data_IF_471230847898
#
_entry.id   IF_471230847898
#
_cell.length_a   1.000
_cell.length_b   1.000
_cell.length_c   1.000
_cell.angle_alpha   90.00
_cell.angle_beta   90.00
_cell.angle_gamma   90.00
#
_symmetry.space_group_name_H-M   'P 1'
#
loop_
_entity.id
_entity.type
_entity.pdbx_description
1 polymer ?
#
# COMPACT_ATOMS: atom_id res chain seq x y z
N UNK A 1 24.52 -69.92 9.20
CA UNK A 1 23.58 -70.48 8.03
C UNK A 1 22.98 -68.78 8.31
N UNK A 2 23.58 -67.44 8.00
CA UNK A 2 22.32 -66.72 8.00
C UNK A 2 21.20 -66.87 7.03
N UNK A 3 19.94 -66.83 7.49
CA UNK A 3 18.70 -67.47 6.74
C UNK A 3 18.33 -65.76 5.64
N UNK A 4 19.12 -65.79 4.62
CA UNK A 4 18.27 -64.65 3.06
C UNK A 4 16.67 -65.11 3.30
N UNK A 5 16.12 -63.80 3.51
CA UNK A 5 14.89 -64.10 2.97
C UNK A 5 14.64 -63.12 2.00
N UNK A 6 13.60 -64.15 1.13
CA UNK A 6 13.50 -63.53 -0.67
C UNK A 6 12.18 -63.88 -0.96
N UNK A 7 11.60 -62.71 -1.61
CA UNK A 7 10.61 -63.33 -1.67
C UNK A 7 10.11 -61.89 -3.77
N UNK A 8 9.22 -62.33 -4.31
CA UNK A 8 8.95 -62.38 -5.79
C UNK A 8 8.05 -61.12 -5.81
N UNK A 9 9.02 -60.22 -6.31
CA UNK A 9 8.34 -58.73 -6.56
C UNK A 9 7.14 -58.43 -7.14
N UNK A 10 6.42 -59.32 -8.37
CA UNK A 10 5.44 -58.98 -8.96
C UNK A 10 4.63 -59.54 -7.85
N UNK A 11 4.67 -60.52 -7.32
CA UNK A 11 3.44 -61.34 -6.14
C UNK A 11 3.17 -60.33 -4.90
N UNK A 12 4.73 -59.72 -4.94
CA UNK A 12 4.28 -58.99 -3.26
C UNK A 12 3.64 -57.46 -4.23
N UNK A 13 3.80 -57.06 -5.31
CA UNK A 13 3.00 -55.68 -5.82
C UNK A 13 1.74 -55.83 -6.24
N UNK A 14 1.35 -57.29 -6.84
CA UNK A 14 -0.28 -57.71 -6.79
C UNK A 14 -1.22 -57.97 -5.77
N UNK A 15 -0.43 -58.34 -4.71
CA UNK A 15 -0.62 -58.32 -3.41
C UNK A 15 -1.20 -56.81 -2.53
N UNK A 16 -0.03 -56.18 -2.74
CA UNK A 16 0.05 -54.59 -2.13
C UNK A 16 -1.48 -54.08 -2.29
N UNK A 17 -1.46 -54.26 -3.81
CA UNK A 17 -2.62 -53.69 -4.55
C UNK A 17 -4.38 -54.52 -4.44
N UNK A 18 -3.99 -55.58 -3.77
CA UNK A 18 -5.27 -55.68 -3.36
C UNK A 18 -5.54 -56.31 -1.40
N UNK A 19 -5.09 -54.47 -1.00
CA UNK A 19 -5.17 -54.56 0.56
C UNK A 19 -6.14 -53.30 0.52
N UNK A 20 -7.23 -53.87 1.65
CA UNK A 20 -8.32 -53.14 1.88
C UNK A 20 -7.58 -51.29 1.85
N UNK A 21 -6.53 -51.22 2.68
CA UNK A 21 -6.02 -49.90 2.61
C UNK A 21 -5.51 -49.26 1.44
N UNK A 22 -5.49 -50.04 0.54
CA UNK A 22 -4.56 -49.76 -0.83
C UNK A 22 -5.92 -49.50 -1.87
N UNK A 23 -7.27 -49.87 -1.25
CA UNK A 23 -8.44 -49.56 -2.33
C UNK A 23 -9.33 -48.04 -2.14
N UNK A 24 -9.44 -47.32 -3.14
CA UNK A 24 -9.72 -45.76 -3.07
C UNK A 24 -11.32 -46.08 -2.26
N UNK A 25 -11.50 -46.20 -2.04
CA UNK A 25 -13.08 -46.49 -1.08
C UNK A 25 -12.77 -46.31 0.24
N UNK A 26 -11.61 -46.68 0.68
CA UNK A 26 -11.00 -47.10 2.01
C UNK A 26 -10.22 -45.62 2.19
N UNK A 27 -9.97 -44.52 1.46
CA UNK A 27 -8.85 -43.53 1.54
C UNK A 27 -9.52 -42.52 1.49
N UNK A 28 -8.99 -41.43 2.40
CA UNK A 28 -9.52 -39.98 2.19
C UNK A 28 -8.85 -39.54 1.77
N UNK A 29 -8.39 -38.59 0.55
CA UNK A 29 -7.76 -37.32 0.27
C UNK A 29 -7.25 -36.80 1.32
N UNK A 30 -6.18 -35.81 1.63
CA UNK A 30 -5.77 -34.79 1.92
C UNK A 30 -6.01 -33.71 1.32
N UNK A 31 -6.56 -33.02 2.92
CA UNK A 31 -7.16 -31.04 2.41
C UNK A 31 -5.69 -30.79 2.64
N UNK A 32 -4.97 -29.66 1.78
CA UNK A 32 -4.20 -28.81 2.16
C UNK A 32 -4.37 -27.51 3.30
N UNK A 33 -3.47 -27.41 3.85
CA UNK A 33 -3.35 -26.31 4.62
C UNK A 33 -3.21 -24.84 4.21
N UNK A 34 -4.31 -23.82 4.96
CA UNK A 34 -4.61 -22.60 4.02
C UNK A 34 -4.55 -21.64 4.90
N UNK A 35 -4.34 -20.55 4.69
CA UNK A 35 -3.98 -19.25 5.70
C UNK A 35 -5.11 -18.81 6.28
N UNK A 36 -5.38 -18.48 7.72
CA UNK A 36 -6.29 -17.98 8.78
C UNK A 36 -6.88 -16.84 7.86
N UNK A 37 -8.11 -16.45 8.12
CA UNK A 37 -8.61 -15.27 7.80
C UNK A 37 -7.47 -14.52 8.63
N UNK A 38 -7.63 -13.09 8.86
CA UNK A 38 -7.03 -11.97 9.66
C UNK A 38 -7.72 -11.42 10.82
N UNK A 39 -6.47 -11.74 11.94
CA UNK A 39 -7.56 -11.36 13.29
C UNK A 39 -6.32 -9.93 13.87
N UNK A 40 -6.47 -9.65 15.43
CA UNK A 40 -5.81 -8.60 15.80
C UNK A 40 -4.62 -9.12 16.08
N UNK A 41 -4.43 -11.04 16.36
CA UNK A 41 -3.17 -11.59 16.39
C UNK A 41 -2.27 -11.83 14.92
N UNK A 42 -3.00 -11.34 13.93
CA UNK A 42 -2.57 -11.67 12.42
C UNK A 42 -2.93 -12.86 11.87
N UNK A 43 -2.10 -13.45 10.86
CA UNK A 43 -2.83 -14.78 9.95
C UNK A 43 -1.74 -15.84 11.17
N UNK A 44 -2.59 -16.67 10.39
CA UNK A 44 -2.15 -18.28 11.35
C UNK A 44 -2.49 -19.45 10.09
N UNK A 45 -1.77 -20.11 10.15
CA UNK A 45 -1.66 -21.54 9.72
C UNK A 45 -2.78 -22.49 10.14
N UNK A 46 -3.95 -22.48 8.84
CA UNK A 46 -5.13 -23.60 9.40
C UNK A 46 -4.81 -24.76 9.11
N UNK A 47 -4.25 -25.65 10.08
CA UNK A 47 -3.63 -27.47 9.84
C UNK A 47 -4.36 -28.07 8.73
N UNK A 48 -3.60 -28.38 8.04
CA UNK A 48 -3.85 -29.84 7.17
C UNK A 48 -4.61 -31.03 7.19
N UNK A 49 -5.46 -31.10 6.67
CA UNK A 49 -6.09 -32.82 7.00
C UNK A 49 -5.41 -33.96 6.20
N UNK A 50 -4.58 -34.47 6.84
CA UNK A 50 -3.39 -35.58 6.18
C UNK A 50 -4.50 -36.67 5.57
N UNK A 51 -5.94 -36.65 5.95
CA UNK A 51 -6.29 -37.57 5.33
C UNK A 51 -5.99 -39.15 5.29
N UNK A 52 -6.67 -40.25 4.45
CA UNK A 52 -5.46 -41.28 4.69
C UNK A 52 -4.53 -41.99 3.60
N UNK A 53 -4.85 -40.98 2.50
CA UNK A 53 -4.23 -41.53 1.44
C UNK A 53 -3.03 -42.26 1.25
N UNK A 54 -2.95 -43.46 0.99
CA UNK A 54 -1.38 -44.19 1.16
C UNK A 54 -0.52 -43.79 -0.22
N UNK A 55 0.92 -43.68 0.24
CA UNK A 55 2.03 -43.36 -1.02
C UNK A 55 2.51 -44.59 -1.25
N UNK A 56 2.00 -45.09 -2.15
CA UNK A 56 2.36 -46.36 -2.78
C UNK A 56 3.65 -47.17 -2.47
N UNK A 57 4.47 -45.83 -3.16
CA UNK A 57 5.91 -46.23 -3.06
C UNK A 57 6.92 -46.50 -1.80
N UNK A 58 6.62 -45.43 -0.93
CA UNK A 58 6.60 -45.42 0.50
C UNK A 58 6.06 -46.74 1.41
N UNK A 59 5.08 -47.09 1.15
CA UNK A 59 4.34 -48.07 1.47
C UNK A 59 4.84 -49.56 1.22
N UNK A 60 5.34 -49.37 -0.45
CA UNK A 60 5.98 -51.04 -0.85
C UNK A 60 7.22 -50.90 0.19
N UNK A 61 8.11 -50.04 -0.04
CA UNK A 61 9.23 -50.23 0.41
C UNK A 61 9.30 -50.64 1.95
N UNK A 62 8.52 -49.89 2.68
CA UNK A 62 8.33 -50.21 3.89
C UNK A 62 8.06 -51.35 4.53
N UNK A 63 6.67 -52.27 3.53
CA UNK A 63 6.55 -53.49 3.44
C UNK A 63 7.60 -54.47 2.97
N UNK A 64 8.76 -54.35 2.05
CA UNK A 64 9.62 -55.02 1.45
C UNK A 64 10.23 -55.16 3.01
N UNK A 65 11.08 -54.53 3.69
CA UNK A 65 12.12 -53.83 5.23
C UNK A 65 11.44 -54.24 6.09
N UNK A 66 9.86 -54.72 5.98
CA UNK A 66 9.58 -55.45 7.16
C UNK A 66 9.64 -57.12 7.20
N UNK A 67 9.47 -57.21 5.78
CA UNK A 67 9.30 -59.33 5.02
C UNK A 67 10.88 -59.29 5.30
N UNK A 68 11.84 -58.59 5.23
CA UNK A 68 13.45 -58.51 5.31
C UNK A 68 13.83 -58.96 6.56
N UNK A 69 13.23 -58.43 8.02
CA UNK A 69 13.10 -58.21 9.17
C UNK A 69 12.11 -59.52 9.77
N UNK A 70 11.17 -60.02 9.52
CA UNK A 70 9.93 -61.15 9.46
C UNK A 70 9.07 -60.28 10.54
N UNK A 71 8.60 -58.95 10.40
CA UNK A 71 7.98 -58.64 11.50
C UNK A 71 6.63 -59.27 11.42
N UNK A 72 6.14 -58.45 12.42
CA UNK A 72 4.72 -59.35 12.42
C UNK A 72 3.46 -58.31 11.95
N UNK A 73 4.03 -57.08 11.96
CA UNK A 73 3.00 -56.05 12.20
C UNK A 73 3.63 -54.72 11.42
N UNK A 74 3.29 -54.22 10.44
CA UNK A 74 3.99 -52.48 10.25
C UNK A 74 2.81 -51.88 10.53
N UNK A 75 3.25 -50.90 11.47
CA UNK A 75 2.56 -49.07 11.70
C UNK A 75 2.54 -48.12 10.27
N UNK A 76 2.14 -48.00 10.08
CA UNK A 76 1.59 -47.09 8.85
C UNK A 76 2.24 -45.74 9.03
N UNK A 77 1.75 -45.18 10.33
CA UNK A 77 2.14 -43.79 10.90
C UNK A 77 3.89 -43.49 11.04
N UNK A 78 4.72 -44.83 12.02
CA UNK A 78 5.33 -44.68 12.36
C UNK A 78 6.77 -44.83 11.01
N UNK A 79 5.80 -45.79 9.70
CA UNK A 79 6.39 -45.87 8.66
C UNK A 79 6.22 -44.19 7.83
N UNK A 80 5.67 -43.63 7.88
CA UNK A 80 5.49 -42.63 7.02
C UNK A 80 5.20 -43.55 5.81
N UNK A 81 3.98 -43.96 5.84
CA UNK A 81 3.35 -44.32 4.22
C UNK A 81 2.55 -43.36 3.86
N UNK A 82 2.02 -42.23 5.13
CA UNK A 82 0.69 -41.32 4.02
C UNK A 82 1.42 -40.32 3.33
N UNK A 83 0.41 -39.76 2.24
CA UNK A 83 0.57 -38.28 1.23
C UNK A 83 0.63 -37.13 2.31
N UNK A 84 2.10 -36.62 2.66
CA UNK A 84 1.63 -35.31 3.02
C UNK A 84 1.42 -34.52 2.59
N UNK A 85 0.49 -33.52 2.93
CA UNK A 85 0.51 -31.67 2.29
C UNK A 85 1.70 -31.05 2.52
N UNK A 86 2.42 -30.48 1.30
CA UNK A 86 3.58 -29.26 1.72
C UNK A 86 3.45 -28.10 2.41
N UNK A 87 3.47 -27.79 3.33
CA UNK A 87 3.23 -26.50 4.39
C UNK A 87 4.28 -25.22 3.98
N UNK A 88 5.68 -25.78 3.88
CA UNK A 88 6.84 -24.48 3.98
C UNK A 88 6.62 -23.55 3.12
N UNK A 89 6.30 -23.49 2.24
CA UNK A 89 5.61 -22.23 1.08
C UNK A 89 4.83 -21.72 2.14
N UNK A 90 3.63 -22.20 2.29
CA UNK A 90 2.47 -21.56 3.32
C UNK A 90 2.76 -21.25 4.63
N UNK A 91 3.68 -21.41 5.27
CA UNK A 91 3.98 -20.86 6.20
C UNK A 91 4.94 -19.50 6.23
N UNK A 92 6.06 -19.84 4.86
CA UNK A 92 6.52 -18.54 4.50
C UNK A 92 5.98 -17.09 4.30
N UNK A 93 4.84 -17.33 3.57
CA UNK A 93 3.78 -16.55 3.17
C UNK A 93 2.93 -16.09 3.95
N UNK A 94 2.69 -17.00 5.35
CA UNK A 94 1.88 -16.36 6.09
C UNK A 94 2.96 -15.36 6.92
N UNK A 95 4.29 -15.82 7.14
CA UNK A 95 4.88 -14.67 7.92
C UNK A 95 5.29 -13.25 7.28
N UNK A 96 5.18 -13.49 5.88
CA UNK A 96 5.79 -12.33 4.91
C UNK A 96 4.30 -11.56 5.13
N UNK A 97 3.03 -11.98 5.13
CA UNK A 97 2.06 -11.17 5.69
C UNK A 97 1.90 -11.14 6.83
N UNK A 98 2.16 -11.45 7.78
CA UNK A 98 2.11 -10.81 9.33
C UNK A 98 3.00 -9.64 9.60
N UNK A 99 3.87 -10.13 8.76
CA UNK A 99 5.55 -8.82 8.53
C UNK A 99 4.33 -7.31 7.79
N UNK A 100 3.80 -7.76 6.71
CA UNK A 100 3.33 -6.48 6.46
C UNK A 100 2.05 -6.30 7.04
N UNK A 101 1.20 -7.10 7.63
CA UNK A 101 0.24 -6.01 8.51
C UNK A 101 0.88 -5.58 10.34
N UNK A 102 1.87 -6.46 10.67
CA UNK A 102 2.59 -5.61 11.76
C UNK A 102 3.19 -4.28 11.42
N UNK A 103 2.60 -3.70 9.64
CA UNK A 103 3.47 -2.46 9.64
C UNK A 103 1.82 -1.15 10.38
N UNK A 104 2.68 0.02 10.71
CA UNK A 104 1.95 1.30 10.87
C UNK A 104 2.72 2.23 10.67
N UNK A 105 1.67 2.52 9.64
CA UNK A 105 1.99 4.23 9.11
C UNK A 105 1.20 5.40 9.98
N UNK A 106 1.33 6.55 10.82
CA UNK A 106 0.65 7.51 10.96
C UNK A 106 1.08 8.61 10.25
N UNK A 107 0.52 9.12 9.44
CA UNK A 107 0.28 10.39 8.82
C UNK A 107 -0.24 11.50 9.57
N UNK A 108 1.07 12.65 9.61
CA UNK A 108 0.61 13.76 10.18
C UNK A 108 0.48 14.66 9.88
N UNK A 109 -0.31 15.62 9.70
CA UNK A 109 -1.18 16.74 8.73
C UNK A 109 -1.06 18.04 9.95
N UNK A 110 -0.31 18.14 11.41
CA UNK A 110 -0.41 19.03 11.88
C UNK A 110 -1.59 19.34 12.43
N UNK A 111 -2.82 19.14 11.72
CA UNK A 111 -4.02 19.58 12.25
C UNK A 111 -4.91 18.14 12.63
N UNK A 112 -4.36 17.25 12.47
CA UNK A 112 -4.86 15.87 12.77
C UNK A 112 -4.08 14.54 12.61
N UNK A 113 -3.83 13.60 12.82
CA UNK A 113 -3.59 12.31 12.44
C UNK A 113 -4.43 11.36 11.83
N UNK A 114 -3.85 10.75 11.00
CA UNK A 114 -4.02 9.63 10.38
C UNK A 114 -3.47 8.14 10.56
N UNK A 115 -4.17 6.86 10.85
CA UNK A 115 -3.66 6.03 10.96
C UNK A 115 -3.95 4.78 9.69
N UNK A 116 -2.68 4.13 9.49
CA UNK A 116 -3.10 3.01 8.32
C UNK A 116 -2.46 2.06 9.41
N UNK A 117 -3.22 1.21 9.58
CA UNK A 117 -2.56 -0.56 10.51
C UNK A 117 -2.64 -1.58 10.15
N UNK A 118 -2.59 -2.32 10.73
CA UNK A 118 -2.80 -3.98 10.35
C UNK A 118 -4.49 -4.46 9.99
N UNK A 119 -5.03 -3.75 10.42
CA UNK A 119 -6.79 -4.17 10.02
C UNK A 119 -6.97 -3.76 8.30
N UNK A 120 -6.65 -2.60 7.99
CA UNK A 120 -6.64 -1.37 7.07
C UNK A 120 -5.60 -2.61 6.10
N UNK A 121 -4.46 -2.78 6.39
CA UNK A 121 -3.65 -3.43 5.39
C UNK A 121 -3.98 -4.62 4.93
N UNK A 122 -4.90 -5.76 5.71
CA UNK A 122 -5.26 -6.64 5.57
C UNK A 122 -6.17 -6.69 4.31
N UNK A 123 -6.96 -5.85 4.60
CA UNK A 123 -8.05 -5.93 3.36
C UNK A 123 -7.11 -5.67 1.90
N UNK A 124 -5.61 -5.82 1.76
CA UNK A 124 -5.24 -5.51 0.51
C UNK A 124 -4.12 -6.72 0.39
N UNK A 125 -4.09 -7.76 1.31
CA UNK A 125 -3.30 -8.65 1.21
C UNK A 125 -4.13 -10.02 0.80
N UNK A 126 -3.65 -10.76 -0.38
CA UNK A 126 -3.59 -11.59 -0.80
C UNK A 126 -3.02 -12.96 -1.23
N UNK A 127 -3.08 -14.44 -0.98
CA UNK A 127 -2.53 -15.51 -1.85
C UNK A 127 -2.80 -16.02 -2.89
N UNK A 128 -1.98 -16.41 -3.91
CA UNK A 128 -2.49 -16.54 -5.61
C UNK A 128 -2.04 -18.48 -5.07
N UNK A 129 -2.53 -18.97 -6.68
CA UNK A 129 -2.79 -19.91 -6.53
C UNK A 129 -1.60 -21.08 -6.28
N UNK A 130 -0.32 -20.14 -6.31
CA UNK A 130 1.02 -20.15 -6.74
C UNK A 130 1.58 -20.21 -4.57
N UNK A 131 0.73 -20.19 -4.23
CA UNK A 131 1.08 -19.46 -2.74
C UNK A 131 2.12 -18.49 -2.38
N UNK A 132 1.89 -17.43 -3.05
CA UNK A 132 2.53 -15.79 -3.42
C UNK A 132 1.91 -14.82 -2.92
N UNK A 133 2.29 -14.16 -1.93
CA UNK A 133 1.46 -12.83 -1.31
C UNK A 133 1.38 -12.19 -2.81
N UNK A 134 0.06 -11.84 -2.82
CA UNK A 134 -0.27 -10.97 -3.55
C UNK A 134 -1.07 -9.41 -2.86
N UNK A 135 -0.81 -8.49 -2.95
CA UNK A 135 -1.15 -6.89 -2.82
C UNK A 135 -1.77 -6.20 -3.95
N UNK A 136 -3.37 -5.76 -3.31
CA UNK A 136 -4.01 -5.33 -3.69
C UNK A 136 -3.75 -3.76 -4.12
N UNK A 137 -2.96 -3.37 -5.15
CA UNK A 137 -2.27 -1.78 -5.75
C UNK A 137 -3.68 -1.08 -5.71
N UNK A 138 -4.93 -0.92 -6.24
CA UNK A 138 -5.86 -0.30 -6.32
C UNK A 138 -6.47 -0.14 -5.45
N UNK A 139 -6.72 -1.05 -4.00
CA UNK A 139 -6.87 -0.69 -2.60
C UNK A 139 -5.90 0.15 -1.91
N UNK A 140 -4.75 0.09 -2.19
CA UNK A 140 -3.99 0.65 -1.59
C UNK A 140 -4.29 2.34 -2.35
N UNK A 141 -3.89 2.37 -3.36
CA UNK A 141 -4.75 3.81 -4.61
C UNK A 141 -5.78 4.34 -3.86
N UNK A 142 -7.09 3.72 -3.06
CA UNK A 142 -8.33 3.85 -3.08
C UNK A 142 -7.92 4.50 -1.65
N UNK A 143 -7.10 3.77 -0.79
CA UNK A 143 -7.12 4.55 0.65
C UNK A 143 -6.11 5.96 0.71
N UNK A 144 -4.71 6.13 -0.39
CA UNK A 144 -4.54 7.34 -0.87
C UNK A 144 -5.03 8.25 -1.44
N UNK A 145 -6.34 8.00 -2.26
CA UNK A 145 -7.28 9.27 -2.80
C UNK A 145 -8.24 9.23 -1.46
N UNK A 146 -8.59 8.94 -0.60
CA UNK A 146 -9.32 8.87 0.55
C UNK A 146 -8.74 10.04 1.83
N UNK A 147 -7.12 10.08 2.02
CA UNK A 147 -6.24 10.88 2.40
C UNK A 147 -6.36 11.97 1.75
N UNK A 148 -6.53 11.86 -0.15
CA UNK A 148 -6.15 13.37 -0.88
C UNK A 148 -7.25 14.00 -0.90
N UNK A 149 -8.74 13.31 -0.90
CA UNK A 149 -9.77 13.84 -0.63
C UNK A 149 -9.87 14.95 0.61
N UNK A 150 -9.65 14.31 2.18
CA UNK A 150 -9.59 14.82 3.25
C UNK A 150 -8.86 16.20 3.52
N UNK A 151 -7.49 16.17 3.09
CA UNK A 151 -6.42 16.69 3.29
C UNK A 151 -5.93 17.35 2.14
N UNK A 152 -6.03 17.21 1.05
CA UNK A 152 -5.91 18.45 0.01
C UNK A 152 -6.49 19.58 0.07
N UNK A 153 -5.26 20.72 0.14
CA UNK A 153 -6.23 22.16 -0.05
C UNK A 153 -6.27 22.89 -1.45
N UNK A 154 -5.22 22.24 -2.32
CA UNK A 154 -5.17 23.23 -3.50
C UNK A 154 -6.61 22.54 -4.31
N UNK A 155 -6.94 24.07 -4.64
CA UNK A 155 -8.26 24.04 -5.40
C UNK A 155 -9.47 24.21 -5.17
N UNK A 156 -9.18 24.09 -3.81
CA UNK A 156 -10.59 24.12 -2.67
C UNK A 156 -10.49 26.21 -2.37
N UNK A 157 -11.63 26.50 -1.59
CA UNK A 157 -11.33 27.92 -1.68
C UNK A 157 -10.98 27.99 -0.29
N UNK A 158 -10.87 29.48 -0.43
CA UNK A 158 -9.25 30.18 1.07
C UNK A 158 -10.33 31.26 1.45
N UNK A 159 -10.39 31.52 2.88
CA UNK A 159 -10.58 32.67 3.34
C UNK A 159 -9.77 33.63 3.15
N UNK A 160 -9.61 35.10 2.96
CA UNK A 160 -8.92 36.19 3.16
C UNK A 160 -9.43 37.16 3.65
N UNK A 161 -8.61 37.63 4.73
CA UNK A 161 -9.27 38.55 5.59
C UNK A 161 -8.21 39.65 4.75
N UNK A 162 -8.64 40.78 3.93
CA UNK A 162 -8.49 41.92 3.00
C UNK A 162 -7.52 42.70 3.83
N UNK A 163 -6.50 43.15 3.42
CA UNK A 163 -6.00 44.79 4.23
C UNK A 163 -6.71 46.16 4.11
N UNK A 164 -8.35 45.90 3.30
CA UNK A 164 -9.33 46.53 3.82
C UNK A 164 -10.18 46.26 5.16
N UNK A 165 -10.13 45.49 5.40
CA UNK A 165 -10.48 44.44 6.66
C UNK A 165 -11.79 44.08 6.24
N UNK A 166 -12.30 43.66 4.75
CA UNK A 166 -13.38 42.28 5.21
C UNK A 166 -12.74 41.21 4.78
N UNK A 167 -13.96 40.29 4.63
CA UNK A 167 -13.17 39.19 4.65
C UNK A 167 -13.91 38.93 3.08
N UNK A 168 -13.40 37.60 2.33
CA UNK A 168 -13.50 37.27 1.02
C UNK A 168 -13.16 36.03 0.64
N UNK A 169 -13.96 35.13 -0.01
CA UNK A 169 -13.86 33.93 -0.33
C UNK A 169 -12.88 33.78 -1.77
N UNK A 170 -11.68 33.40 -1.66
CA UNK A 170 -10.53 32.78 -2.90
C UNK A 170 -10.98 31.83 -3.55
N UNK A 171 -12.17 31.95 -4.45
CA UNK A 171 -12.76 30.15 -5.09
C UNK A 171 -11.80 29.36 -6.26
N UNK A 172 -10.41 30.13 -6.77
CA UNK A 172 -9.50 30.24 -7.82
C UNK A 172 -8.49 30.07 -7.06
N UNK A 173 -7.53 28.78 -7.90
CA UNK A 173 -5.93 28.87 -8.46
C UNK A 173 -5.54 27.53 -7.58
N UNK A 174 -4.50 27.21 -8.45
CA UNK A 174 -3.82 25.81 -7.36
C UNK A 174 -2.83 25.99 -6.66
N UNK A 175 -2.80 26.81 -5.28
CA UNK A 175 -2.63 27.00 -4.40
C UNK A 175 -2.68 25.89 -3.11
N UNK A 176 -2.06 25.29 -2.79
CA UNK A 176 -2.17 24.47 -1.39
C UNK A 176 -1.49 23.36 -1.55
N UNK A 177 -2.57 22.44 -0.28
CA UNK A 177 -1.88 20.79 -0.12
C UNK A 177 -2.29 19.77 -1.23
N UNK A 178 -1.14 19.20 -1.85
CA UNK A 178 -1.33 18.24 -2.91
C UNK A 178 -0.65 17.27 -2.85
N UNK A 179 -1.21 15.98 -2.34
CA UNK A 179 -0.47 14.49 -2.54
C UNK A 179 -0.12 14.01 -3.59
N UNK A 180 0.87 13.33 -3.79
CA UNK A 180 1.44 12.73 -5.12
C UNK A 180 0.53 11.17 -4.89
N UNK A 181 -0.07 10.93 -5.36
CA UNK A 181 -0.73 9.67 -5.38
C UNK A 181 0.14 8.50 -5.89
N UNK A 182 0.70 8.62 -6.72
CA UNK A 182 1.50 7.81 -7.64
C UNK A 182 2.97 7.50 -6.30
N UNK A 183 3.53 8.35 -6.01
CA UNK A 183 4.22 7.94 -5.10
C UNK A 183 4.69 8.00 -3.59
N UNK A 184 3.17 8.32 -3.02
CA UNK A 184 2.70 8.00 -1.65
C UNK A 184 2.32 6.49 -1.93
N UNK A 185 1.28 5.80 -2.80
CA UNK A 185 1.35 4.40 -3.12
C UNK A 185 2.53 3.73 -3.21
N UNK A 186 3.80 3.84 -3.86
CA UNK A 186 4.74 3.41 -4.09
C UNK A 186 5.79 3.59 -2.65
N UNK A 187 5.20 4.34 -1.82
CA UNK A 187 6.08 4.67 -0.35
C UNK A 187 5.82 4.07 0.48
N UNK A 188 3.76 3.55 0.73
CA UNK A 188 3.00 2.69 1.45
C UNK A 188 3.92 1.13 1.11
N UNK A 189 3.90 1.12 -0.32
CA UNK A 189 4.37 -0.63 -0.32
C UNK A 189 5.85 -0.83 -0.16
N UNK A 190 7.07 0.28 0.23
CA UNK A 190 7.88 0.03 0.22
C UNK A 190 7.81 0.19 1.96
N UNK A 191 7.13 0.32 2.48
CA UNK A 191 7.11 0.95 4.11
C UNK A 191 6.11 -0.80 4.45
N UNK A 192 5.41 -1.32 4.02
CA UNK A 192 4.59 -2.59 4.26
C UNK A 192 6.31 -3.66 3.65
N UNK A 193 6.82 -3.69 2.61
CA UNK A 193 7.63 -4.60 2.36
C UNK A 193 8.78 -4.67 3.56
N UNK A 194 9.01 -3.49 4.05
CA UNK A 194 9.87 -3.36 5.21
C UNK A 194 9.27 -3.46 6.52
N UNK A 195 7.97 -3.40 6.77
CA UNK A 195 7.62 -3.89 8.30
C UNK A 195 7.49 -2.75 9.14
N UNK A 196 7.17 -1.18 8.55
CA UNK A 196 8.07 0.04 9.58
C UNK A 196 6.84 0.16 10.36
N UNK A 197 6.98 1.09 11.60
CA UNK A 197 6.01 1.65 12.29
C UNK A 197 6.75 3.13 11.90
N UNK A 198 6.07 3.89 11.77
CA UNK A 198 6.93 5.07 10.96
C UNK A 198 5.67 6.44 11.31
N UNK A 199 6.32 7.46 12.27
CA UNK A 199 5.39 8.30 11.92
C UNK A 199 5.98 9.75 10.82
N UNK A 200 4.88 10.07 10.04
CA UNK A 200 5.91 11.03 8.54
C UNK A 200 4.32 11.62 8.17
N UNK A 201 4.71 12.62 7.02
CA UNK A 201 4.07 13.32 6.27
C UNK A 201 3.42 12.30 5.09
N UNK A 202 2.39 12.66 4.29
CA UNK A 202 2.77 11.70 3.25
C UNK A 202 3.35 12.40 2.00
N UNK A 203 3.54 11.60 1.17
CA UNK A 203 4.49 12.34 -0.20
C UNK A 203 3.49 13.59 -0.63
N UNK A 204 3.81 14.30 -0.99
CA UNK A 204 3.52 15.68 -1.64
C UNK A 204 3.67 16.16 -3.13
N UNK A 205 3.02 16.13 -4.03
CA UNK A 205 3.21 16.89 -5.38
C UNK A 205 3.23 18.04 -5.47
N UNK A 206 2.94 19.00 -4.70
CA UNK A 206 2.83 20.12 -4.01
C UNK A 206 2.61 20.59 -2.55
N UNK A 207 3.36 21.48 -1.51
CA UNK A 207 3.11 21.90 -0.41
C UNK A 207 2.65 23.25 -0.15
N UNK A 208 2.51 23.67 0.61
CA UNK A 208 1.57 25.02 1.32
C UNK A 208 2.28 25.52 2.49
N UNK A 209 2.12 26.77 2.91
CA UNK A 209 2.85 27.28 3.90
C UNK A 209 2.64 26.51 5.42
N UNK A 210 0.91 26.40 5.62
CA UNK A 210 0.77 25.88 6.83
C UNK A 210 -0.27 24.88 6.35
N UNK A 211 -0.77 24.29 7.52
CA UNK A 211 -1.85 23.22 7.58
C UNK A 211 -2.92 23.49 7.82
N UNK A 212 -2.97 24.95 8.93
CA UNK A 212 -3.80 25.90 9.91
C UNK A 212 -4.56 25.97 8.85
N UNK A 213 -5.54 26.91 9.47
CA UNK A 213 -6.67 27.37 9.00
C UNK A 213 -6.98 28.23 7.69
N UNK A 214 -5.51 28.70 7.57
CA UNK A 214 -4.75 29.64 6.21
C UNK A 214 -3.89 28.77 5.80
N UNK A 215 -4.24 28.02 4.35
CA UNK A 215 -2.57 26.84 4.59
C UNK A 215 -1.78 28.10 3.46
N UNK A 216 -1.97 29.53 3.27
CA UNK A 216 -1.13 30.33 2.66
C UNK A 216 -0.29 30.71 3.99
N UNK A 217 -0.35 30.80 4.94
CA UNK A 217 0.18 31.24 6.03
C UNK A 217 -0.04 32.73 6.83
N UNK A 218 1.05 33.49 7.07
CA UNK A 218 1.17 34.74 7.10
C UNK A 218 2.18 35.56 5.95
N UNK A 219 2.67 34.69 5.17
CA UNK A 219 3.67 35.53 4.06
C UNK A 219 3.14 35.61 3.00
N UNK A 220 2.14 36.80 2.56
CA UNK A 220 1.75 36.08 0.96
C UNK A 220 1.64 37.48 0.14
N UNK A 221 1.61 38.13 -0.88
CA UNK A 221 0.92 38.80 -1.59
C UNK A 221 -0.50 38.96 -1.68
N UNK A 222 -1.16 40.16 -0.84
CA UNK A 222 -2.69 40.13 -1.76
C UNK A 222 -2.81 41.58 -2.69
N UNK A 223 -3.29 40.95 -3.84
CA UNK A 223 -3.25 42.02 -5.20
C UNK A 223 -5.30 42.22 -5.44
N UNK A 224 -5.84 43.59 -5.04
CA UNK A 224 -6.65 43.90 -5.34
C UNK A 224 -6.64 44.75 -6.56
N UNK A 225 -7.53 43.66 -7.64
CA UNK A 225 -7.37 44.00 -8.51
C UNK A 225 -8.82 45.16 -9.30
N UNK A 226 -9.77 45.16 -8.02
CA UNK A 226 -10.79 46.37 -8.21
C UNK A 226 -10.27 47.75 -7.77
N UNK A 227 -9.43 47.75 -6.46
CA UNK A 227 -8.59 48.68 -6.29
C UNK A 227 -7.12 49.08 -6.72
N UNK A 228 -6.50 47.98 -7.85
CA UNK A 228 -5.31 48.21 -8.54
C UNK A 228 -4.45 48.24 -7.35
N UNK A 229 -4.56 47.87 -6.50
CA UNK A 229 -3.24 48.00 -5.42
C UNK A 229 -3.21 46.52 -4.85
N UNK A 230 -1.97 46.32 -4.30
CA UNK A 230 -1.00 45.30 -3.70
C UNK A 230 -0.33 45.47 -2.53
N UNK A 231 -0.33 44.50 -1.18
CA UNK A 231 -0.04 44.26 -0.19
C UNK A 231 1.31 42.84 -0.15
N UNK A 232 2.27 43.62 -0.03
CA UNK A 232 3.16 42.35 0.70
C UNK A 232 3.49 42.26 1.97
N UNK A 233 3.27 41.29 2.26
CA UNK A 233 3.24 40.59 3.64
C UNK A 233 3.90 39.84 3.91
N UNK A 234 4.87 40.05 5.16
CA UNK A 234 5.95 38.68 5.89
C UNK A 234 6.14 38.76 7.11
N UNK A 235 5.46 37.47 7.44
CA UNK A 235 5.12 37.13 8.85
C UNK A 235 4.23 37.91 9.44
N UNK A 236 2.95 38.22 8.83
CA UNK A 236 2.11 39.05 9.08
C UNK A 236 2.36 40.37 9.30
N UNK A 237 3.64 40.90 8.96
CA UNK A 237 3.67 42.27 8.97
C UNK A 237 4.18 42.85 7.55
N UNK A 238 3.54 43.84 7.29
CA UNK A 238 3.40 44.82 6.20
C UNK A 238 4.58 45.31 5.27
N UNK A 239 5.29 44.64 4.88
CA UNK A 239 6.27 45.05 4.10
C UNK A 239 6.46 46.42 3.09
N UNK A 240 5.31 46.05 2.11
CA UNK A 240 5.34 47.73 1.30
C UNK A 240 4.07 47.02 0.77
N UNK A 241 3.36 47.79 0.26
CA UNK A 241 2.42 48.75 -0.78
C UNK A 241 2.66 49.03 -2.07
N UNK A 242 1.49 49.05 -3.29
CA UNK A 242 1.78 49.65 -4.28
C UNK A 242 0.69 49.72 -5.23
N UNK A 243 0.36 50.45 -6.03
CA UNK A 243 -0.62 50.75 -7.30
C UNK A 243 0.29 50.02 -7.95
N UNK A 244 -0.66 49.47 -8.72
CA UNK A 244 -0.18 48.48 -10.32
C UNK A 244 -1.58 48.56 -11.22
N UNK A 245 -1.28 47.96 -12.13
CA UNK A 245 -2.66 48.05 -13.34
C UNK A 245 -2.42 46.80 -13.63
N UNK A 246 -3.44 46.40 -13.74
CA UNK A 246 -3.99 44.78 -14.31
C UNK A 246 -4.49 44.67 -15.90
N UNK A 247 -4.22 43.62 -16.31
CA UNK A 247 -4.72 43.13 -17.52
C UNK A 247 -6.48 44.05 -18.03
N UNK A 248 -5.83 44.21 -19.28
CA UNK A 248 -7.41 45.14 -19.62
C UNK A 248 -8.49 43.82 -20.06
N UNK A 249 -9.71 44.06 -18.94
CA UNK A 249 -11.03 42.83 -19.26
C UNK A 249 -11.47 43.68 -20.48
N UNK A 250 -11.43 44.74 -21.11
CA UNK A 250 -12.20 44.93 -22.14
C UNK A 250 -11.87 44.57 -23.41
N UNK A 251 -10.23 44.13 -23.55
CA UNK A 251 -9.52 43.67 -24.08
C UNK A 251 -9.30 41.97 -24.77
N UNK A 252 -10.07 41.62 -23.79
CA UNK A 252 -9.82 39.71 -23.11
C UNK A 252 -8.59 39.71 -22.45
N UNK A 253 -7.78 40.50 -21.74
CA UNK A 253 -6.55 40.34 -21.18
C UNK A 253 -6.87 40.33 -19.56
N UNK A 254 -7.85 39.79 -19.23
CA UNK A 254 -8.14 40.27 -17.73
C UNK A 254 -7.12 39.47 -16.94
N UNK A 255 -6.33 40.00 -15.83
CA UNK A 255 -6.00 39.35 -14.63
C UNK A 255 -6.29 38.01 -13.88
N UNK A 256 -6.10 36.65 -13.85
CA UNK A 256 -7.02 36.01 -13.49
C UNK A 256 -6.86 35.99 -11.74
N UNK A 257 -8.32 35.90 -10.98
CA UNK A 257 -8.38 35.98 -9.55
C UNK A 257 -7.88 34.71 -8.92
N UNK A 258 -7.67 34.72 -8.03
CA UNK A 258 -7.13 33.32 -7.19
C UNK A 258 -6.00 33.24 -6.72
N UNK A 259 -5.81 31.76 -5.57
CA UNK A 259 -4.40 31.74 -4.88
C UNK A 259 -3.85 30.96 -5.85
N UNK A 260 -2.05 31.61 -5.74
CA UNK A 260 -1.58 30.87 -6.54
C UNK A 260 0.20 31.23 -6.15
N UNK A 261 1.10 30.38 -6.18
CA UNK A 261 2.31 29.86 -5.74
C UNK A 261 3.48 30.94 -6.06
N UNK A 262 4.20 31.27 -5.25
CA UNK A 262 5.31 32.22 -6.35
C UNK A 262 5.92 31.03 -7.15
N UNK A 263 5.92 31.15 -8.48
CA UNK A 263 6.60 29.77 -8.84
C UNK A 263 8.23 30.32 -9.87
N UNK A 264 9.07 31.16 -9.37
CA UNK A 264 10.07 31.80 -9.83
C UNK A 264 10.35 33.92 -9.70
N UNK A 265 11.64 33.61 -9.56
CA UNK A 265 12.18 35.39 -9.17
C UNK A 265 12.83 35.26 -10.35
N UNK A 266 12.86 36.88 -11.00
CA UNK A 266 14.08 36.79 -11.76
C UNK A 266 14.50 38.60 -12.14
N UNK A 267 15.82 38.99 -11.45
CA UNK A 267 16.02 40.16 -11.81
C UNK A 267 16.15 40.91 -13.17
N UNK A 268 16.40 40.55 -14.21
CA UNK A 268 15.89 40.65 -15.52
C UNK A 268 15.13 39.38 -16.12
N UNK A 269 14.11 40.32 -16.71
CA UNK A 269 13.42 39.24 -17.75
C UNK A 269 12.86 40.13 -18.92
N UNK A 270 12.10 39.02 -19.70
CA UNK A 270 11.64 39.81 -20.41
C UNK A 270 10.05 38.97 -21.09
N UNK A 271 8.83 40.25 -20.96
CA UNK A 271 8.07 39.86 -21.24
C UNK A 271 7.41 39.70 -22.77
N UNK A 272 7.54 38.48 -22.80
CA UNK A 272 6.88 38.39 -24.50
C UNK A 272 5.38 37.97 -24.73
N UNK A 273 4.39 38.90 -25.87
CA UNK A 273 3.61 38.81 -26.04
C UNK A 273 3.23 38.71 -27.54
N UNK A 274 2.27 38.28 -28.31
CA UNK A 274 1.64 37.69 -29.71
C UNK A 274 2.80 39.25 -30.29
N UNK A 275 2.48 40.26 -30.15
CA UNK A 275 2.74 41.76 -30.61
C UNK A 275 4.03 42.37 -30.21
N UNK A 276 4.08 41.63 -28.85
CA UNK A 276 5.66 42.44 -28.08
C UNK A 276 6.67 41.97 -27.74
N UNK A 277 7.84 42.45 -27.24
CA UNK A 277 8.48 41.85 -26.47
C UNK A 277 9.47 42.94 -25.64
N UNK A 278 9.25 43.12 -23.99
CA UNK A 278 9.55 44.46 -23.39
C UNK A 278 10.72 43.72 -22.22
N UNK A 279 11.95 44.37 -22.17
CA UNK A 279 12.66 44.03 -20.99
C UNK A 279 12.32 44.51 -20.12
N UNK A 280 12.21 43.65 -18.58
CA UNK A 280 11.92 44.39 -17.46
C UNK A 280 13.18 43.73 -16.61
N UNK A 281 13.60 45.15 -15.77
CA UNK A 281 14.51 44.65 -14.62
C UNK A 281 13.20 44.80 -13.21
N UNK A 282 13.93 44.35 -12.08
CA UNK A 282 13.31 44.43 -10.54
C UNK A 282 14.60 44.91 -9.85
#
# INVERSE_FOLDING_TARGET
LAKVVTFDEDALDSQIDQLNCMQASEQREPVDATVSAYTADGYSLVPADYGTTIDKNTFKKAVEDSILVLADELDLDEADCYVKPDNEKLLAVIDEMNSYVGTTITYDFDVAKEVLDGERISEWLSVDDDLNLVVDEEGVLSFVKELASEYNTCYKPKELKTSYGSTVTISNGPYGWKINNSEEVAQILDDLKAGKKVEREPVYAQTANSHGENDYGNSYVEINLTAQHLFLYKDGVLVTESDFVSGNVAKGHATPGGAFMLTYKTLNAVLRGPDYETPVTY
#
